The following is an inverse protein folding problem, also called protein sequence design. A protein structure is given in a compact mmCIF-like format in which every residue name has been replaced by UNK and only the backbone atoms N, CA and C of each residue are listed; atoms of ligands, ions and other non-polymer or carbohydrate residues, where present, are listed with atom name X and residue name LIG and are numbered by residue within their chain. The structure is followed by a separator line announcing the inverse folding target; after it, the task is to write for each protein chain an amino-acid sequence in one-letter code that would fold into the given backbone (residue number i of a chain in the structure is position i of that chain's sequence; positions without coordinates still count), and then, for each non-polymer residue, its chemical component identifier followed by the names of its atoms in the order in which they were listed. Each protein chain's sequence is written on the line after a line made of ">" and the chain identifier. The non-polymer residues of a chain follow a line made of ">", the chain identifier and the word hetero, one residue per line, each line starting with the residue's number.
data_IF_391985698215
#
_entry.id   IF_391985698215
#
_cell.length_a   1.000
_cell.length_b   1.000
_cell.length_c   1.000
_cell.angle_alpha   90.00
_cell.angle_beta   90.00
_cell.angle_gamma   90.00
#
_symmetry.space_group_name_H-M   'P 1'
#
loop_
_entity.id
_entity.type
_entity.pdbx_description
1 polymer ?
#
# COMPACT_ATOMS: atom_id res chain seq x y z
N UNK A 1 -15.45 9.47 10.88
CA UNK A 1 -14.93 8.46 10.45
C UNK A 1 -15.21 7.99 8.51
N UNK A 2 -14.39 8.46 8.09
CA UNK A 2 -14.26 7.64 6.52
C UNK A 2 -15.18 6.50 6.22
N UNK A 3 -16.08 6.25 5.67
CA UNK A 3 -16.96 4.95 5.58
C UNK A 3 -16.10 3.86 3.91
N UNK A 4 -16.22 2.60 3.92
CA UNK A 4 -16.02 1.73 2.89
C UNK A 4 -15.64 2.64 1.47
N UNK A 5 -16.36 3.13 0.93
CA UNK A 5 -16.60 3.88 -0.25
C UNK A 5 -15.55 4.83 0.13
N UNK A 6 -15.34 5.84 0.66
CA UNK A 6 -15.07 6.59 1.28
C UNK A 6 -12.97 6.13 1.22
N UNK A 7 -13.10 5.07 1.86
CA UNK A 7 -11.85 4.99 2.06
C UNK A 7 -11.10 3.78 0.38
N UNK A 8 -12.06 3.72 -0.06
CA UNK A 8 -11.71 3.39 -1.80
C UNK A 8 -11.34 4.95 -2.53
N UNK A 9 -11.64 5.79 -2.27
CA UNK A 9 -11.63 7.13 -3.32
C UNK A 9 -10.32 7.66 -2.92
N UNK A 10 -10.28 7.24 -1.46
CA UNK A 10 -8.71 7.73 -0.66
C UNK A 10 -7.30 7.25 -1.73
N UNK A 11 -7.71 5.69 -1.02
CA UNK A 11 -6.79 4.93 -2.14
C UNK A 11 -6.44 5.21 -3.15
N UNK A 12 -7.55 5.11 -4.39
CA UNK A 12 -7.04 5.90 -5.40
C UNK A 12 -6.45 7.31 -5.71
N UNK A 13 -7.06 7.92 -5.25
CA UNK A 13 -6.23 9.04 -4.99
C UNK A 13 -5.05 9.11 -4.40
N UNK A 14 -4.29 8.29 -3.58
CA UNK A 14 -3.07 7.89 -3.19
C UNK A 14 -2.41 6.79 -4.65
N UNK A 15 -2.95 6.10 -5.48
CA UNK A 15 -2.68 5.53 -6.65
C UNK A 15 -2.19 6.33 -7.77
N UNK A 16 -3.03 6.96 -7.38
CA UNK A 16 -2.86 8.35 -8.50
C UNK A 16 -1.28 9.20 -8.31
N UNK A 17 -1.18 10.24 -7.30
CA UNK A 17 -0.42 10.37 -6.65
C UNK A 17 1.07 9.62 -6.71
N UNK A 18 1.16 8.25 -6.47
CA UNK A 18 2.12 7.62 -6.15
C UNK A 18 2.96 7.40 -8.01
N UNK A 19 1.72 7.12 -8.83
CA UNK A 19 2.04 6.94 -9.93
C UNK A 19 2.61 8.21 -10.56
N UNK A 20 2.12 9.60 -10.28
CA UNK A 20 2.62 10.75 -10.76
C UNK A 20 4.08 11.28 -10.29
N UNK A 21 4.14 10.97 -8.28
CA UNK A 21 5.63 10.55 -8.26
C UNK A 21 6.75 10.03 -8.53
N UNK A 22 6.18 8.80 -9.00
CA UNK A 22 7.56 8.05 -9.47
C UNK A 22 8.14 8.41 -11.01
N UNK A 23 6.94 9.24 -11.45
CA UNK A 23 7.76 9.74 -12.78
C UNK A 23 9.01 10.68 -12.65
N UNK A 24 9.53 11.03 -11.41
CA UNK A 24 10.51 11.74 -11.17
C UNK A 24 10.85 11.25 -10.10
N UNK A 25 12.64 10.40 -10.06
CA UNK A 25 13.24 9.94 -9.31
C UNK A 25 13.95 10.49 -7.86
N UNK A 26 13.80 11.56 -8.06
CA UNK A 26 14.34 12.44 -6.57
C UNK A 26 12.50 12.56 -5.86
N UNK A 27 12.12 11.72 -6.31
CA UNK A 27 10.35 11.58 -5.09
C UNK A 27 10.49 10.37 -4.94
N UNK A 28 11.70 9.45 -5.02
CA UNK A 28 10.96 8.01 -4.71
C UNK A 28 11.16 7.68 -3.19
N UNK A 29 11.17 8.50 -1.93
CA UNK A 29 11.05 8.35 -0.39
C UNK A 29 9.00 8.38 -0.69
N UNK A 30 8.91 9.51 -1.16
CA UNK A 30 7.36 10.12 -1.61
C UNK A 30 6.50 8.90 -1.80
N UNK A 31 7.09 8.77 -2.98
CA UNK A 31 6.38 7.78 -3.85
C UNK A 31 6.02 6.78 -2.71
N UNK A 32 6.85 5.69 -2.51
CA UNK A 32 6.91 4.98 -1.24
C UNK A 32 5.67 5.24 0.17
N UNK A 33 5.95 6.09 0.68
CA UNK A 33 5.14 6.89 1.37
C UNK A 33 4.03 6.30 1.05
N UNK A 34 3.51 7.50 -0.09
CA UNK A 34 2.05 7.30 -0.68
C UNK A 34 1.69 6.31 -0.86
N UNK A 35 2.41 4.80 -1.75
CA UNK A 35 2.34 3.75 -1.49
C UNK A 35 1.42 3.28 -0.43
N UNK A 36 2.32 3.01 0.84
CA UNK A 36 1.59 2.57 1.79
C UNK A 36 0.38 3.45 2.48
N UNK A 37 0.47 4.62 1.68
CA UNK A 37 -1.32 5.13 1.95
C UNK A 37 -2.37 4.55 1.61
N UNK A 38 -2.14 4.43 0.03
CA UNK A 38 -2.81 3.59 -0.76
C UNK A 38 -2.96 2.27 -0.24
N UNK A 39 -2.40 1.51 0.03
CA UNK A 39 -2.45 0.13 0.73
C UNK A 39 -3.44 0.32 2.14
N UNK A 40 -2.95 1.42 2.97
CA UNK A 40 -3.87 1.91 4.14
C UNK A 40 -5.55 2.05 4.17
N UNK A 41 -5.33 2.47 3.17
CA UNK A 41 -7.39 2.95 2.86
C UNK A 41 -7.67 1.59 2.60
N UNK A 42 -7.15 0.76 1.87
CA UNK A 42 -7.65 -0.48 1.23
C UNK A 42 -7.98 -1.02 2.20
N UNK A 43 -7.05 -1.17 3.20
CA UNK A 43 -6.79 -2.17 4.79
C UNK A 43 -8.43 -1.61 5.67
N UNK A 44 -8.23 -0.30 5.49
CA UNK A 44 -9.66 0.29 6.18
C UNK A 44 -10.74 0.17 5.43
N UNK A 45 -11.16 -0.01 4.41
CA UNK A 45 -12.20 -0.48 3.45
C UNK A 45 -12.39 -1.93 3.82
N UNK A 46 -11.54 -2.86 4.09
CA UNK A 46 -12.03 -4.21 4.00
C UNK A 46 -12.37 -4.33 5.52
N UNK A 47 -11.47 -3.29 6.44
CA UNK A 47 -11.86 -3.72 8.00
C UNK A 47 -13.64 -3.04 7.86
N UNK A 48 -14.05 -2.42 7.35
CA UNK A 48 -15.24 -1.29 7.09
C UNK A 48 -16.45 -2.50 6.50
N UNK A 49 -15.83 -2.93 5.24
CA UNK A 49 -16.71 -3.74 4.94
C UNK A 49 -17.20 -5.57 4.85
N UNK A 50 -16.03 -6.19 5.68
CA UNK A 50 -15.99 -7.00 6.28
C UNK A 50 -16.99 -7.28 7.39
N UNK A 51 -17.72 -8.06 7.38
CA UNK A 51 -18.85 -8.65 8.84
C UNK A 51 -17.80 -8.84 10.04
N UNK A 52 -17.08 -9.81 9.50
CA UNK A 52 -16.08 -10.69 10.36
C UNK A 52 -14.89 -9.54 11.24
N UNK A 53 -14.95 -8.65 10.36
CA UNK A 53 -13.77 -7.48 11.25
C UNK A 53 -13.69 -7.30 12.51
N UNK A 54 -12.89 -7.50 13.35
CA UNK A 54 -12.59 -7.54 15.22
C UNK A 54 -12.70 -5.87 15.52
N UNK A 55 -12.68 -5.23 14.16
CA UNK A 55 -12.70 -3.28 13.96
C UNK A 55 -13.18 -2.81 12.69
N UNK A 56 -14.16 -1.86 12.56
CA UNK A 56 -14.55 -1.13 11.26
C UNK A 56 -13.25 -0.19 10.92
N UNK A 57 -12.91 0.37 11.50
CA UNK A 57 -11.51 1.16 11.54
C UNK A 57 -10.27 0.65 12.48
N UNK A 58 -8.95 1.08 11.56
CA UNK A 58 -7.88 1.21 12.86
C UNK A 58 -7.67 2.56 13.40
N UNK A 59 -7.39 3.17 14.35
CA UNK A 59 -7.30 4.34 14.66
C UNK A 59 -5.66 4.72 14.89
N UNK A 60 -4.56 3.63 14.68
CA UNK A 60 -3.24 3.82 14.33
C UNK A 60 -2.58 2.76 13.67
N UNK A 61 -1.67 2.58 13.25
CA UNK A 61 -0.72 1.92 12.27
C UNK A 61 -0.48 0.55 12.91
N UNK A 62 -0.12 0.57 14.10
CA UNK A 62 -0.10 -0.63 15.15
C UNK A 62 -1.11 -1.56 15.11
N UNK A 63 -2.35 -0.84 15.51
CA UNK A 63 -3.82 -1.32 15.90
C UNK A 63 -4.21 -1.93 14.56
N UNK A 64 -4.11 -1.35 12.96
CA UNK A 64 -4.21 -2.11 11.87
C UNK A 64 -3.08 -3.39 11.71
N UNK A 65 -2.07 -3.25 11.96
CA UNK A 65 -0.99 -4.72 12.00
C UNK A 65 -1.54 -5.57 12.83
N UNK A 66 -1.97 -5.18 14.34
CA UNK A 66 -2.60 -6.59 15.08
C UNK A 66 -3.58 -6.97 14.78
N UNK A 67 -4.29 -6.16 14.23
CA UNK A 67 -5.58 -6.43 13.45
C UNK A 67 -5.36 -7.68 12.30
N UNK A 68 -4.68 -7.30 11.76
CA UNK A 68 -4.13 -8.13 10.53
C UNK A 68 -3.55 -9.11 10.63
N UNK A 69 -2.68 -9.16 11.74
CA UNK A 69 -1.59 -10.22 11.97
C UNK A 69 -2.67 -11.10 12.88
N UNK A 70 -3.57 -10.67 13.44
CA UNK A 70 -4.28 -11.69 14.31
C UNK A 70 -5.68 -12.36 13.68
N UNK A 71 -5.36 -12.19 12.89
CA UNK A 71 -6.60 -12.65 12.06
C UNK A 71 -6.39 -13.37 10.30
N UNK A 72 -6.83 -14.75 11.08
CA UNK A 72 -6.18 -15.85 10.16
C UNK A 72 -6.58 -15.32 8.65
N UNK A 73 -7.48 -15.02 8.12
CA UNK A 73 -8.03 -14.75 6.94
C UNK A 73 -7.79 -13.62 6.55
N UNK A 74 -7.06 -12.18 7.14
CA UNK A 74 -6.06 -11.53 6.38
C UNK A 74 -4.55 -11.59 6.53
N UNK A 75 -3.88 -13.01 6.36
CA UNK A 75 -2.78 -12.85 6.52
C UNK A 75 -1.99 -12.88 5.05
N UNK A 76 -2.93 -12.97 3.87
CA UNK A 76 -2.21 -12.60 2.99
C UNK A 76 -2.07 -11.05 2.68
N UNK A 77 -2.57 -10.47 2.90
CA UNK A 77 -3.04 -8.90 3.15
C UNK A 77 -1.64 -8.07 4.10
N UNK A 78 -2.04 -9.03 5.43
CA UNK A 78 -0.84 -8.67 6.39
C UNK A 78 0.68 -8.36 5.90
N UNK A 79 0.78 -9.97 5.13
CA UNK A 79 2.68 -10.18 4.60
C UNK A 79 2.77 -9.25 3.31
N UNK A 80 1.92 -8.28 2.95
CA UNK A 80 2.23 -7.36 2.00
C UNK A 80 2.27 -6.13 2.89
N UNK A 81 0.84 -5.75 3.60
CA UNK A 81 0.92 -4.76 3.82
C UNK A 81 2.05 -4.22 5.11
N UNK A 82 2.57 -4.94 5.74
CA UNK A 82 3.72 -4.78 7.04
C UNK A 82 5.06 -4.60 6.61
N UNK A 83 5.42 -5.33 5.24
CA UNK A 83 6.44 -4.98 4.65
C UNK A 83 6.40 -3.20 3.84
N UNK A 84 5.34 -2.80 3.23
CA UNK A 84 4.91 -1.51 2.87
C UNK A 84 5.46 -0.53 3.86
N UNK A 85 5.07 -0.65 5.19
CA UNK A 85 4.30 0.03 6.36
C UNK A 85 5.85 -0.22 7.21
N UNK A 86 6.70 -0.28 6.77
CA UNK A 86 8.31 -0.56 7.64
C UNK A 86 9.13 0.06 6.40
N UNK A 87 8.74 0.08 4.96
CA UNK A 87 9.70 0.86 3.82
C UNK A 87 9.07 2.40 4.29
N UNK A 88 8.07 2.47 4.72
CA UNK A 88 7.24 4.10 4.44
C UNK A 88 7.59 4.59 5.67
N UNK A 89 8.37 3.86 7.07
CA UNK A 89 9.04 4.71 7.88
C UNK A 89 10.29 4.89 7.87
N UNK A 90 10.75 3.90 7.07
CA UNK A 90 12.04 4.08 6.36
C UNK A 90 12.33 5.37 5.74
N UNK A 91 11.36 5.58 4.57
CA UNK A 91 11.55 6.76 3.70
C UNK A 91 11.14 8.09 4.71
N UNK A 92 10.37 8.14 5.51
CA UNK A 92 10.02 9.14 6.37
C UNK A 92 11.77 9.46 7.22
N UNK A 93 11.74 8.37 7.80
CA UNK A 93 13.12 8.42 9.06
C UNK A 93 14.45 8.10 8.76
N UNK A 94 14.66 7.58 7.90
CA UNK A 94 16.24 7.52 7.20
C UNK A 94 17.29 8.35 7.92
N UNK A 95 17.41 8.25 8.51
CA UNK A 95 18.69 8.96 9.32
C UNK A 95 19.72 7.69 9.42
N UNK A 96 21.34 8.42 9.19
CA UNK A 96 22.52 7.45 9.83
C UNK A 96 22.38 8.48 10.93
N UNK A 97 22.56 7.23 11.81
CA UNK A 97 22.71 7.41 13.15
C UNK A 97 24.38 6.96 13.47
N UNK A 98 24.86 7.24 12.67
CA UNK A 98 26.64 7.02 12.90
C UNK A 98 27.18 8.38 12.57
N UNK A 99 26.12 9.41 11.94
CA UNK A 99 27.00 10.43 11.63
C UNK A 99 26.01 11.80 11.72
N UNK A 100 24.81 11.22 12.02
CA UNK A 100 23.45 11.95 12.33
C UNK A 100 23.41 12.71 10.93
N UNK A 101 23.54 12.72 9.87
CA UNK A 101 23.55 12.88 8.58
C UNK A 101 21.93 12.14 7.98
N UNK A 102 21.38 13.09 7.26
CA UNK A 102 19.91 12.59 6.10
C UNK A 102 20.70 11.34 5.29
N UNK A 103 20.28 10.25 5.23
CA UNK A 103 21.05 9.53 3.94
C UNK A 103 19.64 9.25 3.34
N UNK A 104 20.08 9.50 1.65
CA UNK A 104 19.52 9.55 0.26
C UNK A 104 18.26 8.63 0.53
N UNK A 105 17.25 8.33 0.40
CA UNK A 105 15.97 7.10 0.66
C UNK A 105 16.73 6.44 -0.79
N UNK A 106 17.04 6.91 -1.99
CA UNK A 106 17.11 6.41 -3.05
C UNK A 106 18.43 5.34 -3.26
N UNK A 107 19.18 5.62 -2.53
CA UNK A 107 20.50 4.67 -1.93
C UNK A 107 19.69 3.52 -1.28
N UNK A 108 18.98 3.48 -0.63
CA UNK A 108 18.44 1.90 -0.16
C UNK A 108 17.51 1.55 -1.00
N UNK A 109 16.66 2.44 -1.64
CA UNK A 109 15.10 2.00 -2.60
C UNK A 109 15.14 2.81 -4.05
N UNK A 110 15.98 2.72 -4.74
CA UNK A 110 15.77 3.65 -5.97
C UNK A 110 13.77 3.51 -6.56
N UNK A 111 13.91 4.66 -7.05
CA UNK A 111 12.67 4.94 -8.07
C UNK A 111 12.14 3.68 -8.81
N UNK A 112 13.17 2.89 -9.27
CA UNK A 112 12.44 1.35 -10.28
C UNK A 112 12.25 -0.17 -9.43
N UNK A 113 13.24 0.42 -8.03
CA UNK A 113 12.77 -0.63 -7.28
C UNK A 113 11.62 -0.41 -6.69
N UNK A 114 11.07 1.02 -6.41
CA UNK A 114 9.76 1.11 -5.45
C UNK A 114 8.74 0.53 -6.51
N UNK A 115 8.72 0.97 -7.66
CA UNK A 115 7.76 0.87 -9.06
C UNK A 115 7.63 -0.65 -8.96
N UNK A 116 8.68 -1.62 -9.39
CA UNK A 116 8.41 -3.25 -9.21
C UNK A 116 8.04 -3.50 -7.52
N UNK A 117 8.66 -3.46 -6.94
CA UNK A 117 8.47 -4.31 -5.52
C UNK A 117 7.38 -4.06 -4.77
N UNK A 118 6.90 -2.17 -4.23
CA UNK A 118 5.77 -1.92 -3.41
C UNK A 118 5.13 -2.03 -4.83
N UNK A 119 4.89 -1.05 -5.66
CA UNK A 119 3.58 -0.98 -6.51
C UNK A 119 3.23 -2.30 -7.29
N UNK A 120 3.90 -2.87 -8.40
CA UNK A 120 3.69 -3.70 -9.26
C UNK A 120 3.32 -5.30 -8.26
N UNK A 121 4.35 -5.84 -6.99
CA UNK A 121 4.05 -6.68 -6.22
C UNK A 121 2.97 -6.44 -5.23
N UNK A 122 3.73 -5.33 -4.11
CA UNK A 122 3.09 -5.74 -2.89
C UNK A 122 1.27 -5.12 -3.06
N UNK A 123 1.57 -3.82 -3.54
CA UNK A 123 0.08 -2.99 -3.76
C UNK A 123 -0.92 -3.99 -4.21
N UNK A 124 -0.30 -4.83 -5.68
CA UNK A 124 -1.55 -5.01 -6.37
C UNK A 124 -1.65 -6.52 -5.23
N UNK A 125 -1.19 -7.18 -4.73
CA UNK A 125 -1.13 -8.26 -4.20
C UNK A 125 -2.07 -7.58 -2.76
N UNK A 126 -1.85 -7.13 -2.43
CA UNK A 126 -2.65 -5.98 -1.01
C UNK A 126 -3.87 -5.86 -1.88
N UNK A 127 -4.53 -5.25 -2.84
CA UNK A 127 -5.59 -4.68 -3.91
C UNK A 127 -6.84 -6.54 -4.17
N UNK A 128 -5.53 -7.54 -4.91
CA UNK A 128 -6.40 -9.03 -4.84
C UNK A 128 -6.71 -9.24 -3.79
N UNK A 129 -5.98 -9.21 -2.03
CA UNK A 129 -6.27 -10.40 -1.48
C UNK A 129 -7.36 -9.21 -0.92
N UNK A 130 -7.33 -8.29 -0.76
CA UNK A 130 -8.73 -7.11 -0.69
C UNK A 130 -9.98 -7.50 -1.20
N UNK A 131 -9.71 -7.76 -2.47
CA UNK A 131 -10.96 -7.96 -3.29
C UNK A 131 -11.86 -8.62 -2.87
N UNK A 132 -11.69 -10.18 -2.06
CA UNK A 132 -12.38 -10.97 -1.37
C UNK A 132 -13.24 -10.66 -0.44
N UNK A 133 -13.38 -9.46 0.42
CA UNK A 133 -13.77 -8.60 1.16
C UNK A 133 -14.73 -7.47 1.26
N UNK A 134 -14.63 -6.85 0.11
CA UNK A 134 -14.84 -5.60 -0.49
C UNK A 134 -15.93 -5.98 -1.66
N UNK A 135 -17.40 -5.18 -1.55
CA UNK A 135 -18.46 -5.19 -2.65
C UNK A 135 -17.82 -5.07 -3.90
N UNK A 136 -18.24 -6.09 -4.55
CA UNK A 136 -17.61 -6.38 -6.43
C UNK A 136 -17.57 -5.05 -6.46
N UNK A 137 -18.39 -4.15 -6.49
CA UNK A 137 -18.45 -2.57 -7.11
C UNK A 137 -17.15 -1.59 -6.48
N UNK A 138 -16.85 -2.18 -5.21
CA UNK A 138 -15.85 -1.35 -4.84
C UNK A 138 -14.32 -1.97 -5.27
N UNK A 139 -14.58 -3.97 -5.28
CA UNK A 139 -13.05 -3.69 -5.86
C UNK A 139 -12.68 -3.62 -7.46
N UNK A 140 -13.68 -3.72 -8.24
CA UNK A 140 -13.61 -3.31 -9.34
C UNK A 140 -13.39 -2.02 -9.89
N UNK A 141 -13.95 -0.90 -8.88
CA UNK A 141 -13.57 -0.32 -9.19
C UNK A 141 -11.91 0.45 -8.81
N UNK A 142 -11.42 -0.51 -7.34
CA UNK A 142 -10.50 -0.26 -7.23
C UNK A 142 -9.53 -1.09 -8.25
N UNK A 143 -9.27 -2.09 -8.75
CA UNK A 143 -9.28 -2.74 -9.62
C UNK A 143 -8.46 -2.24 -11.20
N UNK A 144 -9.78 -1.69 -11.73
CA UNK A 144 -9.36 -1.11 -13.15
C UNK A 144 -8.74 0.27 -12.81
N UNK A 145 -8.66 1.20 -11.94
CA UNK A 145 -8.20 2.46 -11.47
C UNK A 145 -6.34 1.76 -10.97
N UNK A 146 -6.19 0.61 -10.18
CA UNK A 146 -4.99 0.46 -10.36
C UNK A 146 -4.35 0.02 -11.34
N UNK A 147 -4.99 -0.52 -12.16
CA UNK A 147 -4.35 -1.59 -13.70
C UNK A 147 -4.16 -0.33 -14.60
N UNK A 148 -4.56 0.56 -14.56
CA UNK A 148 -4.86 1.77 -15.31
C UNK A 148 -3.42 2.74 -15.56
N UNK A 149 -3.10 2.68 -13.92
CA UNK A 149 -2.12 3.62 -13.20
C UNK A 149 -0.43 2.66 -13.58
N UNK A 150 -0.97 1.31 -13.72
CA UNK A 150 0.52 0.97 -13.40
C UNK A 150 0.59 0.03 -14.75
N UNK A 151 -0.18 0.20 -15.54
CA UNK A 151 -0.25 -0.60 -16.70
C UNK A 151 0.47 -2.59 -16.49
N UNK A 152 -0.33 -3.01 -15.86
CA UNK A 152 -0.05 -4.44 -15.59
C UNK A 152 -0.23 -5.32 -16.39
N UNK A 153 -0.14 -5.04 -17.34
CA UNK A 153 0.09 -6.14 -18.58
C UNK A 153 -0.13 -7.85 -17.89
N UNK A 154 -1.08 -8.87 -17.54
CA UNK A 154 -1.08 -9.81 -16.61
C UNK A 154 0.63 -11.16 -17.01
N UNK A 155 1.26 -10.43 -17.85
CA UNK A 155 2.60 -11.42 -18.48
C UNK A 155 3.58 -10.99 -17.84
N UNK A 156 4.02 -10.08 -16.66
CA UNK A 156 5.25 -9.84 -16.27
C UNK A 156 5.76 -11.05 -15.51
N UNK A 157 6.69 -11.67 -15.82
CA UNK A 157 7.68 -12.59 -15.10
C UNK A 157 7.92 -12.67 -13.68
N UNK A 158 7.80 -13.82 -12.74
CA UNK A 158 7.83 -13.71 -10.76
C UNK A 158 9.40 -12.77 -10.86
N UNK A 159 9.34 -12.13 -10.26
CA UNK A 159 10.85 -11.66 -9.67
C UNK A 159 11.56 -13.00 -9.06
N UNK A 160 12.98 -13.46 -9.36
CA UNK A 160 13.65 -14.36 -8.40
C UNK A 160 13.55 -14.48 -7.59
#
# INVERSE_FOLDING_TARGET
>A
MPNGPDHIDLAIHNIEAADYLLAEPSFSDWAAVVVFYAALHVVDAVFFCDPKAPKKHGISHSERNDILKGTVHYQKIYEHYCIMSRVSHVARYLQDRSTGRTVVFSTYMPTEVVRQQLVKHRLWQVIKSAANFLPDKLATKLTEKYRSSFDVSEGGPAPP
#
